data_IF_274671096694
#
_entry.id   IF_274671096694
#
_cell.length_a   1.000
_cell.length_b   1.000
_cell.length_c   1.000
_cell.angle_alpha   90.00
_cell.angle_beta   90.00
_cell.angle_gamma   90.00
#
_symmetry.space_group_name_H-M   'P 1'
#
loop_
_entity.id
_entity.type
_entity.pdbx_description
1 polymer ?
#
# COMPACT_ATOMS: atom_id res chain seq x y z
N UNK A 1 -3.31 -2.54 -13.43
CA UNK A 1 -2.72 -1.27 -13.24
C UNK A 1 -2.27 -0.88 -11.27
N UNK A 2 -1.28 -0.59 -11.56
CA UNK A 2 -0.49 -0.93 -9.93
C UNK A 2 -0.62 -0.49 -8.67
N UNK A 3 -1.44 -1.33 -7.62
CA UNK A 3 -0.95 -0.86 -6.44
C UNK A 3 -0.93 -2.74 -5.61
N UNK A 4 -0.39 -3.41 -6.30
CA UNK A 4 0.81 -4.26 -5.87
C UNK A 4 0.34 -5.29 -4.39
N UNK A 5 0.55 -6.23 -4.55
CA UNK A 5 0.03 -7.45 -3.13
C UNK A 5 1.32 -7.72 -2.31
N UNK A 6 1.44 -6.79 -1.66
CA UNK A 6 1.60 -7.48 -0.12
C UNK A 6 1.57 -6.38 0.53
N UNK A 7 0.84 -6.25 1.96
CA UNK A 7 1.66 -5.41 3.06
C UNK A 7 3.06 -5.73 2.49
N UNK A 8 4.07 -4.85 1.76
CA UNK A 8 5.04 -4.84 1.83
C UNK A 8 5.60 -5.23 2.76
N UNK A 9 5.07 -4.29 4.50
CA UNK A 9 5.07 -4.46 5.75
C UNK A 9 5.76 -5.80 5.86
N UNK A 10 5.24 -6.88 5.45
CA UNK A 10 5.34 -8.03 6.00
C UNK A 10 5.89 -9.02 5.24
N UNK A 11 5.79 -8.87 3.81
CA UNK A 11 6.63 -9.59 2.97
C UNK A 11 8.30 -9.19 3.45
N UNK A 12 8.68 -7.83 3.19
CA UNK A 12 10.19 -7.11 4.30
C UNK A 12 10.24 -7.96 5.21
N UNK A 13 9.17 -7.97 6.20
CA UNK A 13 9.54 -8.61 7.45
C UNK A 13 9.37 -10.24 7.67
N UNK A 14 8.44 -10.92 6.50
CA UNK A 14 8.72 -12.27 6.87
C UNK A 14 9.80 -12.57 5.77
N UNK A 15 10.67 -12.36 5.18
CA UNK A 15 12.00 -12.79 4.41
C UNK A 15 12.86 -12.44 5.55
N UNK A 16 12.88 -11.14 6.23
CA UNK A 16 13.50 -10.80 7.32
C UNK A 16 13.50 -11.97 8.59
N UNK A 17 12.59 -12.72 8.98
CA UNK A 17 11.90 -12.92 9.63
C UNK A 17 12.26 -14.92 9.32
N UNK A 18 11.84 -15.04 8.52
CA UNK A 18 12.18 -16.54 7.63
C UNK A 18 12.88 -16.42 6.86
N UNK A 19 13.99 -16.54 7.17
CA UNK A 19 14.82 -16.82 5.89
C UNK A 19 14.66 -17.80 4.71
N UNK A 20 14.62 -17.91 3.23
CA UNK A 20 14.66 -18.79 2.63
C UNK A 20 12.84 -19.03 2.01
N UNK A 21 12.06 -18.13 2.25
CA UNK A 21 10.90 -17.90 1.57
C UNK A 21 10.96 -16.93 0.21
N UNK A 22 11.91 -16.24 -0.21
CA UNK A 22 12.83 -15.47 -1.36
C UNK A 22 13.84 -16.12 -1.90
N UNK A 23 13.72 -17.10 -2.79
CA UNK A 23 14.91 -18.01 -3.46
C UNK A 23 16.18 -16.85 -4.43
N UNK A 24 15.03 -15.59 -4.96
CA UNK A 24 16.35 -14.65 -4.85
C UNK A 24 16.57 -14.17 -4.04
N UNK A 25 18.34 -14.24 -4.18
CA UNK A 25 18.99 -13.51 -3.14
C UNK A 25 19.06 -11.82 -3.10
N UNK A 26 18.64 -11.45 -3.78
CA UNK A 26 19.08 -10.03 -4.31
C UNK A 26 17.01 -9.09 -3.75
N UNK A 27 16.20 -9.83 -4.09
CA UNK A 27 15.16 -9.13 -3.40
C UNK A 27 15.36 -9.26 -1.60
N UNK A 28 15.56 -10.62 -1.28
CA UNK A 28 15.78 -10.41 0.15
C UNK A 28 16.92 -9.93 0.81
N UNK A 29 17.93 -9.14 -0.07
CA UNK A 29 19.17 -7.99 0.44
C UNK A 29 18.88 -7.03 -0.09
N UNK A 30 17.78 -6.91 -0.50
CA UNK A 30 17.77 -5.29 -0.76
C UNK A 30 15.69 -4.78 -0.13
N UNK A 31 15.36 -5.72 0.57
CA UNK A 31 14.78 -5.65 1.67
C UNK A 31 15.30 -5.58 3.18
N UNK A 32 16.20 -6.16 3.26
CA UNK A 32 17.19 -6.21 4.66
C UNK A 32 17.92 -4.40 4.54
N UNK A 33 18.53 -4.40 3.28
CA UNK A 33 18.54 -2.89 2.98
C UNK A 33 17.76 -1.97 3.57
N UNK A 34 16.56 -2.21 3.09
CA UNK A 34 15.68 -0.81 3.36
C UNK A 34 15.26 -0.61 4.51
N UNK A 35 15.18 -2.33 5.39
CA UNK A 35 14.83 -2.20 6.54
C UNK A 35 16.34 -1.51 7.64
N UNK A 36 17.54 -1.79 7.26
CA UNK A 36 18.49 -1.08 8.13
C UNK A 36 18.22 0.73 7.65
N UNK A 37 18.05 0.72 6.76
CA UNK A 37 17.48 2.67 6.33
C UNK A 37 16.51 2.59 7.87
N UNK A 38 15.66 2.06 7.34
CA UNK A 38 14.37 2.59 8.15
C UNK A 38 14.73 3.28 9.30
N UNK A 39 15.41 1.62 10.03
CA UNK A 39 15.90 1.84 11.52
C UNK A 39 16.85 2.88 11.85
N UNK A 40 17.86 3.15 10.98
CA UNK A 40 18.28 4.54 11.21
C UNK A 40 17.45 5.83 11.33
N UNK A 41 16.96 6.12 9.61
CA UNK A 41 16.10 7.28 9.69
C UNK A 41 14.98 7.56 10.78
N UNK A 42 14.77 6.41 11.20
CA UNK A 42 13.25 6.99 12.19
C UNK A 42 13.35 7.34 13.11
N UNK A 43 15.03 7.27 13.61
CA UNK A 43 15.68 7.77 14.89
C UNK A 43 15.67 9.38 15.27
N UNK A 44 15.36 9.53 13.95
CA UNK A 44 16.41 11.76 14.03
C UNK A 44 14.79 12.08 13.30
N UNK A 45 14.00 11.65 12.00
CA UNK A 45 13.26 12.32 11.41
C UNK A 45 11.80 11.94 12.02
N UNK A 46 10.78 12.83 11.18
CA UNK A 46 9.14 12.73 11.34
C UNK A 46 9.10 11.76 10.24
N UNK A 47 8.53 10.80 10.74
CA UNK A 47 7.52 9.38 10.28
C UNK A 47 7.60 9.63 8.19
N UNK A 48 6.50 11.18 7.96
CA UNK A 48 6.25 11.29 6.64
C UNK A 48 7.57 11.42 6.01
N UNK A 49 8.30 12.34 6.23
CA UNK A 49 9.76 12.60 5.70
C UNK A 49 10.72 11.65 5.41
N UNK A 50 10.54 10.19 6.39
CA UNK A 50 11.29 9.03 6.28
C UNK A 50 10.49 8.37 4.90
N UNK A 51 9.33 8.35 5.34
CA UNK A 51 8.21 7.68 4.04
C UNK A 51 8.57 7.80 2.83
N UNK A 52 8.55 9.15 2.81
CA UNK A 52 8.95 10.34 1.22
C UNK A 52 9.93 9.87 0.41
N UNK A 53 11.06 9.71 1.82
CA UNK A 53 12.44 9.64 1.01
C UNK A 53 12.84 8.26 0.75
N UNK A 54 11.95 7.17 1.15
CA UNK A 54 11.95 6.05 0.47
C UNK A 54 10.75 5.56 -1.02
N UNK A 55 9.58 6.27 -1.12
CA UNK A 55 8.92 5.99 -1.74
C UNK A 55 9.39 5.00 -3.22
N UNK A 56 10.16 5.67 -3.84
CA UNK A 56 11.13 5.27 -5.36
C UNK A 56 11.35 3.80 -4.68
N UNK A 57 12.13 3.52 -3.61
CA UNK A 57 12.61 2.25 -3.46
C UNK A 57 11.91 1.08 -3.00
N UNK A 58 10.42 1.75 -1.97
CA UNK A 58 9.28 0.91 -1.58
C UNK A 58 8.82 0.50 -3.05
N UNK A 59 8.54 1.06 -4.00
CA UNK A 59 7.95 1.12 -5.71
C UNK A 59 8.61 -0.03 -5.84
N UNK A 60 10.49 0.22 -5.97
CA UNK A 60 11.10 -0.74 -6.99
C UNK A 60 10.44 -2.34 -6.38
N UNK A 61 11.14 -2.51 -5.04
CA UNK A 61 11.07 -3.55 -4.40
C UNK A 61 9.00 -4.35 -4.39
N UNK A 62 8.45 -3.59 -4.31
CA UNK A 62 7.08 -4.03 -4.57
C UNK A 62 6.86 -4.43 -6.07
N UNK A 63 7.81 -3.84 -6.93
CA UNK A 63 7.64 -4.74 -8.27
C UNK A 63 7.99 -5.86 -8.46
N UNK A 64 9.47 -6.20 -7.86
CA UNK A 64 10.31 -7.20 -7.88
C UNK A 64 9.40 -8.08 -7.00
N UNK A 65 8.97 -8.11 -5.97
CA UNK A 65 8.08 -9.22 -5.74
C UNK A 65 6.89 -9.43 -6.68
N UNK A 66 6.15 -8.52 -7.27
CA UNK A 66 5.17 -9.10 -7.69
C UNK A 66 5.79 -10.04 -9.24
N UNK A 67 7.36 -9.86 -9.52
CA UNK A 67 7.66 -10.79 -10.67
C UNK A 67 7.90 -11.60 -10.06
N UNK A 68 8.61 -11.58 -8.95
CA UNK A 68 9.06 -12.88 -7.90
C UNK A 68 7.74 -13.71 -8.21
N UNK A 69 6.57 -12.86 -7.53
CA UNK A 69 5.35 -14.14 -7.16
C UNK A 69 4.83 -14.53 -8.74
N UNK A 70 4.95 -13.68 -9.78
CA UNK A 70 4.21 -14.03 -11.35
C UNK A 70 5.59 -15.44 -11.96
N UNK A 71 6.57 -15.14 -11.49
CA UNK A 71 7.84 -16.34 -11.62
C UNK A 71 7.34 -17.72 -10.90
N UNK A 72 6.66 -17.70 -9.51
CA UNK A 72 6.25 -18.41 -8.38
C UNK A 72 4.71 -19.41 -9.08
N UNK A 73 4.38 -18.85 -9.86
CA UNK A 73 2.63 -19.13 -10.20
C UNK A 73 1.99 -19.01 -8.81
N UNK A 74 2.58 -17.73 -8.44
CA UNK A 74 1.55 -17.75 -7.00
C UNK A 74 0.03 -16.96 -7.47
N UNK A 75 -0.99 -17.64 -7.11
CA UNK A 75 -2.23 -16.77 -7.41
C UNK A 75 -2.74 -15.64 -6.70
N UNK A 76 -3.76 -15.15 -7.30
CA UNK A 76 -4.30 -13.97 -7.04
C UNK A 76 -4.69 -14.34 -5.21
N UNK A 77 -5.54 -15.55 -5.45
CA UNK A 77 -6.20 -16.13 -4.33
C UNK A 77 -5.46 -16.84 -2.89
N UNK A 78 -4.17 -17.09 -3.36
CA UNK A 78 -3.41 -17.46 -2.62
C UNK A 78 -2.89 -16.08 -1.58
N UNK A 79 -2.56 -15.61 -2.27
CA UNK A 79 -2.12 -14.26 -1.95
C UNK A 79 -3.11 -13.32 -1.32
N UNK A 80 -4.40 -13.67 -1.19
CA UNK A 80 -5.52 -12.92 -0.25
C UNK A 80 -5.20 -13.73 1.10
N UNK A 81 -5.13 -14.78 0.57
CA UNK A 81 -5.15 -15.88 2.07
C UNK A 81 -4.15 -15.67 2.73
N UNK A 82 -3.08 -15.34 2.36
CA UNK A 82 -1.69 -15.06 3.25
C UNK A 82 -1.88 -13.88 4.11
N UNK A 83 -2.70 -12.49 3.11
CA UNK A 83 -3.13 -11.50 3.99
C UNK A 83 -3.98 -11.57 5.28
N UNK A 84 -5.20 -12.51 5.32
CA UNK A 84 -6.09 -12.68 5.78
C UNK A 84 -5.52 -13.76 6.83
N UNK A 85 -4.41 -14.55 6.80
CA UNK A 85 -3.57 -15.36 8.00
C UNK A 85 -3.12 -14.19 8.63
N UNK A 86 -2.52 -13.53 7.63
CA UNK A 86 -1.72 -12.00 8.59
C UNK A 86 -2.44 -11.43 9.39
N UNK A 87 -3.78 -10.67 8.89
CA UNK A 87 -4.37 -10.18 9.76
C UNK A 87 -5.05 -10.98 10.86
N UNK A 88 -5.37 -12.40 10.95
CA UNK A 88 -6.16 -12.82 11.97
C UNK A 88 -4.83 -13.28 13.34
N UNK A 89 -3.47 -12.98 12.75
CA UNK A 89 -2.21 -13.03 13.46
C UNK A 89 -1.97 -11.87 14.46
N UNK A 90 -2.29 -10.61 13.95
CA UNK A 90 -2.35 -9.62 14.28
C UNK A 90 -3.35 -8.96 14.87
N UNK A 91 -4.36 -9.33 14.77
CA UNK A 91 -5.86 -9.00 15.59
C UNK A 91 -5.56 -9.76 17.00
N UNK A 92 -5.12 -11.46 17.35
CA UNK A 92 -4.30 -12.04 18.19
C UNK A 92 -4.12 -11.25 19.01
N UNK A 93 -3.02 -10.78 18.95
CA UNK A 93 -1.85 -9.40 18.97
C UNK A 93 -2.44 -8.37 19.55
N UNK A 94 -3.87 -7.58 18.93
CA UNK A 94 -4.50 -6.68 19.38
C UNK A 94 -4.90 -6.11 20.67
N UNK A 95 -5.03 -7.68 21.09
CA UNK A 95 -5.29 -7.56 22.94
C UNK A 95 -4.54 -6.62 23.48
N UNK A 96 -3.40 -6.86 23.50
CA UNK A 96 -2.16 -6.70 24.18
C UNK A 96 -1.39 -5.20 23.48
N UNK A 97 -1.90 -4.84 22.34
CA UNK A 97 -1.12 -3.72 21.26
C UNK A 97 -2.21 -2.65 20.79
N UNK A 98 -2.36 -1.23 20.93
CA UNK A 98 -2.87 -0.29 20.45
C UNK A 98 -2.04 -0.33 19.01
N UNK A 99 -1.02 -0.44 18.40
CA UNK A 99 -0.25 -0.57 17.29
C UNK A 99 -0.52 -1.51 16.60
N UNK A 100 -0.82 -2.74 17.21
CA UNK A 100 -0.79 -4.44 16.41
C UNK A 100 -2.56 -4.36 15.97
N UNK A 101 -3.33 -3.79 17.14
CA UNK A 101 -4.96 -3.50 16.30
C UNK A 101 -4.99 -2.63 15.07
N UNK A 102 -4.17 -1.38 15.37
CA UNK A 102 -4.30 -0.16 14.41
C UNK A 102 -3.87 -0.74 12.92
N UNK A 103 -2.42 -1.78 13.11
CA UNK A 103 -1.69 -1.80 11.92
C UNK A 103 -2.69 -3.29 11.39
N UNK A 104 -3.85 -3.91 12.18
CA UNK A 104 -4.14 -4.89 11.72
C UNK A 104 -5.34 -4.52 11.08
N UNK A 105 -6.35 -3.66 11.55
CA UNK A 105 -7.19 -2.25 10.68
C UNK A 105 -6.75 -1.69 9.50
N UNK A 106 -5.66 -1.59 9.41
CA UNK A 106 -5.03 -0.78 8.36
C UNK A 106 -4.79 -1.71 7.16
N UNK A 107 -4.65 -3.16 7.49
CA UNK A 107 -4.52 -4.30 6.68
C UNK A 107 -6.40 -4.52 6.36
N UNK A 108 -6.68 -5.12 6.89
CA UNK A 108 -8.39 -5.47 6.64
C UNK A 108 -9.01 -4.21 5.80
N UNK A 109 -8.34 -2.82 5.74
CA UNK A 109 -9.46 -1.68 5.21
C UNK A 109 -8.23 -1.83 3.68
N UNK A 110 -7.17 -1.80 4.06
CA UNK A 110 -6.63 -2.07 2.50
C UNK A 110 -7.16 -3.33 2.27
N UNK A 111 -7.19 -4.03 2.38
CA UNK A 111 -7.62 -5.63 1.57
C UNK A 111 -9.17 -5.71 0.86
N UNK A 112 -9.73 -4.61 1.38
CA UNK A 112 -11.26 -4.11 1.44
C UNK A 112 -11.39 -3.63 0.63
N UNK A 113 -10.03 -2.89 0.30
CA UNK A 113 -10.46 -1.61 -1.14
C UNK A 113 -9.80 -2.48 -2.31
N UNK A 114 -8.94 -3.57 -1.86
CA UNK A 114 -7.88 -4.07 -3.13
C UNK A 114 -8.35 -4.93 -3.58
N UNK A 115 -9.15 -6.16 -2.92
CA UNK A 115 -9.98 -7.11 -3.28
C UNK A 115 -10.88 -7.20 -4.47
N UNK A 116 -11.75 -5.52 -4.65
CA UNK A 116 -12.40 -5.24 -6.35
C UNK A 116 -12.26 -4.91 -7.05
N UNK A 117 -10.77 -4.61 -7.03
CA UNK A 117 -10.20 -3.54 -8.01
C UNK A 117 -9.22 -5.08 -8.98
N UNK A 118 -8.91 -5.85 -7.77
CA UNK A 118 -8.09 -7.53 -7.90
C UNK A 118 -9.10 -8.06 -9.13
N UNK A 119 -9.92 -8.17 -8.46
CA UNK A 119 -11.10 -9.31 -9.10
C UNK A 119 -11.62 -8.46 -10.55
N UNK A 120 -11.88 -7.19 -10.71
CA UNK A 120 -12.46 -6.51 -11.80
C UNK A 120 -10.89 -6.27 -13.10
N UNK A 121 -9.93 -7.00 -12.55
CA UNK A 121 -9.06 -6.87 -13.78
C UNK A 121 -8.56 -8.44 -13.95
N UNK A 122 -9.59 -9.39 -13.49
CA UNK A 122 -9.04 -10.65 -14.13
C UNK A 122 -8.33 -11.12 -13.96
N UNK A 123 -7.23 -11.01 -12.88
CA UNK A 123 -6.27 -11.62 -12.52
C UNK A 123 -6.37 -12.86 -12.03
N UNK A 124 -6.11 -14.11 -12.68
CA UNK A 124 -6.14 -15.42 -11.85
C UNK A 124 -5.06 -15.85 -11.77
N UNK A 125 -4.11 -15.04 -12.31
CA UNK A 125 -2.56 -15.09 -11.89
C UNK A 125 -1.58 -13.87 -12.08
N UNK A 126 -0.38 -13.66 -11.60
CA UNK A 126 0.39 -12.81 -11.59
C UNK A 126 1.19 -12.42 -13.46
N UNK A 127 1.38 -14.06 -14.21
CA UNK A 127 2.11 -14.18 -15.12
C UNK A 127 1.80 -13.06 -16.19
N UNK A 128 0.28 -13.20 -15.78
CA UNK A 128 -0.72 -12.29 -17.01
C UNK A 128 0.21 -10.59 -16.89
N UNK A 129 -0.14 -10.15 -15.49
CA UNK A 129 0.63 -8.83 -15.30
C UNK A 129 1.89 -8.43 -15.50
N UNK A 130 3.06 -9.45 -15.45
CA UNK A 130 4.20 -9.89 -15.94
C UNK A 130 4.43 -9.34 -17.45
N UNK A 131 3.53 -9.73 -18.19
CA UNK A 131 3.50 -9.91 -20.09
C UNK A 131 3.34 -8.49 -20.36
N UNK A 132 2.41 -7.65 -19.57
CA UNK A 132 1.98 -6.76 -19.88
C UNK A 132 3.32 -5.17 -19.18
N UNK A 133 3.92 -5.71 -17.80
CA UNK A 133 5.16 -4.65 -17.71
C UNK A 133 6.29 -4.77 -17.67
N UNK A 134 6.67 -6.18 -18.71
CA UNK A 134 7.84 -6.57 -19.15
C UNK A 134 8.50 -5.31 -20.39
N UNK A 135 7.56 -5.50 -21.47
CA UNK A 135 7.62 -4.30 -22.09
C UNK A 135 7.90 -2.50 -21.29
N UNK A 136 6.95 -2.51 -20.33
CA UNK A 136 7.12 -0.70 -20.13
C UNK A 136 6.87 -0.59 -18.52
N UNK A 137 7.45 -0.91 -17.75
CA UNK A 137 7.59 -1.60 -15.90
C UNK A 137 8.19 0.43 -16.11
N UNK A 138 6.45 1.08 -15.38
CA UNK A 138 6.62 2.36 -14.97
C UNK A 138 7.80 2.30 -13.52
N UNK A 139 8.56 3.76 -13.09
CA UNK A 139 9.64 4.09 -12.36
C UNK A 139 8.90 5.26 -11.60
N UNK A 140 9.40 5.07 -10.07
CA UNK A 140 8.85 5.70 -9.23
C UNK A 140 8.74 7.31 -9.82
N UNK A 141 9.83 7.46 -10.88
CA UNK A 141 10.16 9.01 -11.47
C UNK A 141 9.13 9.49 -12.60
N UNK A 142 8.72 7.86 -13.18
CA UNK A 142 7.40 8.33 -14.25
C UNK A 142 6.25 8.39 -13.50
N UNK A 143 5.71 7.70 -12.44
CA UNK A 143 4.54 8.18 -11.60
C UNK A 143 4.50 9.75 -11.32
N UNK A 144 5.97 10.36 -10.56
CA UNK A 144 5.66 11.42 -10.19
C UNK A 144 5.44 12.58 -11.70
N UNK A 145 5.24 12.11 -12.77
CA UNK A 145 4.99 12.71 -13.77
C UNK A 145 3.25 12.99 -14.02
N UNK A 146 2.58 11.90 -13.29
CA UNK A 146 1.13 12.58 -13.02
C UNK A 146 1.00 13.62 -12.04
N UNK A 147 1.66 14.08 -11.68
CA UNK A 147 1.21 14.99 -10.46
C UNK A 147 1.32 16.72 -11.40
N UNK A 148 2.08 16.44 -13.00
CA UNK A 148 1.88 17.48 -13.46
C UNK A 148 0.45 17.30 -14.36
N UNK A 149 0.30 16.32 -14.20
CA UNK A 149 -0.94 16.02 -15.13
C UNK A 149 -2.18 17.24 -15.26
N UNK A 150 -2.84 17.89 -16.19
CA UNK A 150 -4.25 18.92 -16.01
C UNK A 150 -5.41 18.31 -15.43
N UNK A 151 -5.51 17.02 -15.61
CA UNK A 151 -6.91 16.17 -14.99
C UNK A 151 -7.00 15.96 -13.58
N UNK A 152 -7.34 16.37 -12.58
CA UNK A 152 -7.19 15.88 -11.17
C UNK A 152 -7.15 14.75 -10.87
N UNK A 153 -8.08 13.93 -11.35
CA UNK A 153 -8.22 12.23 -11.36
C UNK A 153 -6.80 11.94 -11.35
N UNK A 154 -6.16 12.16 -12.39
CA UNK A 154 -4.68 11.59 -12.76
C UNK A 154 -3.74 12.19 -11.86
N UNK A 155 -3.94 13.26 -11.47
CA UNK A 155 -2.92 13.90 -9.95
C UNK A 155 -2.90 13.07 -8.83
N UNK A 156 -4.63 12.70 -8.32
CA UNK A 156 -4.75 11.78 -7.51
C UNK A 156 -4.33 10.73 -7.40
N UNK A 157 -4.13 9.91 -8.64
CA UNK A 157 -4.01 9.04 -8.92
C UNK A 157 -2.86 8.79 -8.44
N UNK A 158 -1.67 9.62 -8.62
CA UNK A 158 -0.02 9.83 -7.89
C UNK A 158 -0.26 10.52 -6.50
N UNK A 159 -1.06 10.56 -6.03
CA UNK A 159 -1.35 11.11 -4.23
C UNK A 159 -2.24 9.28 -3.71
N UNK A 160 -3.04 8.52 -4.34
CA UNK A 160 -3.24 7.20 -3.87
C UNK A 160 -2.36 6.37 -4.03
N UNK A 161 -1.23 6.18 -4.98
CA UNK A 161 0.18 5.31 -4.92
C UNK A 161 0.78 6.02 -3.96
N UNK A 162 1.16 7.19 -3.63
CA UNK A 162 2.20 7.57 -2.69
C UNK A 162 0.98 7.29 -1.02
N UNK A 163 0.34 7.42 -0.94
CA UNK A 163 -0.81 7.09 0.38
C UNK A 163 -0.23 5.54 0.13
N UNK A 164 -0.36 4.60 -0.68
CA UNK A 164 -0.10 2.73 -0.95
C UNK A 164 1.09 2.92 -0.20
N UNK A 165 2.22 3.31 -0.79
CA UNK A 165 3.74 3.55 -0.01
C UNK A 165 3.85 4.22 1.42
N UNK A 166 2.93 4.99 1.28
CA UNK A 166 3.23 5.04 3.11
C UNK A 166 2.65 3.85 4.20
N UNK A 167 1.41 3.26 3.52
CA UNK A 167 1.07 2.28 4.10
C UNK A 167 1.90 0.97 4.01
N UNK A 168 2.12 0.81 3.35
CA UNK A 168 3.56 -0.03 3.31
C UNK A 168 4.76 0.30 4.31
N UNK A 169 5.33 1.46 4.29
CA UNK A 169 6.31 1.85 5.02
C UNK A 169 5.87 1.85 6.90
N UNK A 170 4.29 2.09 6.87
CA UNK A 170 3.91 2.28 8.27
C UNK A 170 3.70 0.73 9.41
N UNK A 171 3.16 0.05 8.03
CA UNK A 171 3.28 -1.55 8.71
C UNK A 171 4.51 -2.36 8.39
N UNK A 172 5.89 -2.06 7.58
CA UNK A 172 7.10 -2.00 8.07
C UNK A 172 7.50 -2.27 9.32
N UNK A 173 7.32 -0.58 9.36
CA UNK A 173 7.95 0.50 11.00
C UNK A 173 6.69 -0.53 12.19
N UNK A 174 5.41 -0.90 11.98
CA UNK A 174 4.73 -1.40 12.98
C UNK A 174 5.46 -2.90 13.60
N UNK A 175 5.50 -3.78 12.40
CA UNK A 175 5.92 -4.82 12.83
C UNK A 175 7.65 -4.77 13.08
N UNK A 176 8.63 -3.97 13.32
CA UNK A 176 10.07 -4.05 13.48
C UNK A 176 9.61 -3.59 15.06
N UNK A 177 9.02 -2.82 15.13
CA UNK A 177 8.43 -2.52 17.05
C UNK A 177 8.04 -3.29 17.30
N UNK A 178 6.35 -4.11 16.68
CA UNK A 178 6.22 -5.43 17.21
C UNK A 178 6.97 -6.66 17.67
N UNK A 179 8.07 -6.70 17.04
CA UNK A 179 9.20 -8.12 17.04
C UNK A 179 10.13 -7.18 17.94
N UNK A 180 10.27 -5.98 18.43
CA UNK A 180 11.50 -5.82 19.29
C UNK A 180 12.52 -5.53 18.52
N UNK A 181 12.74 -5.04 17.22
CA UNK A 181 13.69 -4.86 16.41
C UNK A 181 14.41 -3.52 16.47
N UNK A 182 13.14 -2.59 16.77
CA UNK A 182 12.70 -1.36 17.06
C UNK A 182 12.32 -0.48 18.28
N UNK A 183 12.85 -0.03 19.30
CA UNK A 183 12.62 0.40 20.27
C UNK A 183 12.40 1.68 20.18
N UNK A 184 11.04 1.69 20.17
CA UNK A 184 9.84 3.39 20.36
C UNK A 184 9.40 4.13 21.80
N UNK A 185 9.86 5.29 21.99
CA UNK A 185 9.11 5.58 23.19
C UNK A 185 7.27 5.65 22.90
N UNK A 186 7.04 5.95 23.39
CA UNK A 186 5.18 5.66 23.59
C UNK A 186 4.86 6.91 22.84
N UNK A 187 5.42 7.87 22.63
CA UNK A 187 5.12 8.87 21.91
C UNK A 187 5.57 8.67 20.53
N UNK A 188 6.46 8.13 20.60
CA UNK A 188 6.88 7.80 18.57
C UNK A 188 5.70 6.58 18.23
N UNK A 189 5.58 5.51 19.32
CA UNK A 189 4.29 4.69 18.76
C UNK A 189 3.11 5.09 18.44
N UNK A 190 2.77 6.30 19.23
CA UNK A 190 1.28 7.36 19.12
C UNK A 190 1.26 7.70 18.05
N UNK A 191 2.81 8.70 17.17
CA UNK A 191 2.68 9.11 16.10
C UNK A 191 2.39 8.03 15.34
N UNK A 192 2.58 7.12 15.26
CA UNK A 192 3.13 6.09 14.20
C UNK A 192 1.70 5.52 13.84
N UNK A 193 0.67 5.31 14.44
CA UNK A 193 -1.04 4.80 14.75
C UNK A 193 -1.37 5.70 14.34
N UNK A 194 -1.07 7.39 14.88
CA UNK A 194 -1.69 8.36 13.69
C UNK A 194 -1.13 9.01 12.28
N UNK A 195 0.03 8.26 11.99
CA UNK A 195 0.40 8.14 11.01
C UNK A 195 -0.37 7.03 9.84
N UNK A 196 -0.61 5.63 10.55
CA UNK A 196 -1.30 4.48 10.40
C UNK A 196 -2.51 5.19 9.75
N UNK A 197 -3.32 6.01 10.60
CA UNK A 197 -5.00 6.41 10.45
C UNK A 197 -5.20 7.28 9.56
N UNK A 198 -4.50 8.26 9.24
CA UNK A 198 -4.24 9.39 8.51
C UNK A 198 -4.18 8.85 6.85
N UNK A 199 -2.97 8.05 6.59
CA UNK A 199 -2.90 7.25 5.94
C UNK A 199 -3.83 6.24 4.98
N UNK A 200 -4.56 5.25 5.87
CA UNK A 200 -5.28 4.63 5.38
C UNK A 200 -6.42 5.11 4.94
N UNK A 201 -7.14 6.36 5.70
CA UNK A 201 -8.46 7.18 5.45
C UNK A 201 -8.21 8.11 4.15
N UNK A 202 -6.60 8.64 3.90
CA UNK A 202 -6.23 8.89 2.62
C UNK A 202 -6.56 7.97 1.58
N UNK A 203 -5.93 7.19 1.74
CA UNK A 203 -6.33 5.98 0.77
C UNK A 203 -7.51 5.63 -0.11
N UNK A 204 -8.02 5.24 1.37
CA UNK A 204 -9.72 4.90 1.09
C UNK A 204 -10.07 5.88 0.30
N UNK A 205 -10.20 7.30 0.38
CA UNK A 205 -10.57 8.83 -0.21
C UNK A 205 -10.46 8.75 -1.34
N UNK A 206 -8.95 8.34 -1.79
CA UNK A 206 -7.82 8.78 -3.05
C UNK A 206 -8.63 7.92 -4.07
N UNK A 207 -8.96 6.55 -3.44
CA UNK A 207 -9.56 5.35 -4.18
C UNK A 207 -11.01 5.56 -4.46
N UNK A 208 -11.70 6.18 -3.76
CA UNK A 208 -12.99 6.38 -4.13
C UNK A 208 -13.07 7.44 -4.79
N UNK A 209 -12.21 8.59 -5.00
CA UNK A 209 -12.51 9.65 -5.62
C UNK A 209 -11.63 9.49 -7.42
N UNK A 210 -10.77 8.75 -7.66
CA UNK A 210 -10.49 8.10 -8.34
C UNK A 210 -11.19 6.99 -9.47
N UNK A 211 -12.44 6.18 -8.77
CA UNK A 211 -13.20 5.42 -9.01
C UNK A 211 -13.15 4.44 -8.75
N UNK A 212 -11.78 3.73 -7.98
CA UNK A 212 -10.86 2.47 -7.97
C UNK A 212 -11.59 1.56 -7.05
N UNK A 213 -12.60 2.29 -5.87
CA UNK A 213 -13.21 1.17 -5.40
C UNK A 213 -14.48 2.29 -4.70
N UNK A 214 -15.40 1.41 -4.66
CA UNK A 214 -16.77 2.08 -3.85
C UNK A 214 -17.29 1.49 -2.76
N UNK A 215 -17.33 2.11 -1.36
CA UNK A 215 -17.96 1.54 -0.29
C UNK A 215 -18.74 1.00 -0.60
N UNK A 216 -19.17 -0.18 0.59
CA UNK A 216 -20.47 -0.60 0.21
C UNK A 216 -21.44 -0.33 0.48
N UNK A 217 -22.89 -0.19 0.53
CA UNK A 217 -23.49 0.74 1.08
C UNK A 217 -24.17 0.32 2.76
N UNK A 218 -24.18 -0.56 2.89
CA UNK A 218 -24.35 -1.10 4.11
C UNK A 218 -23.06 -0.47 5.43
N UNK A 219 -21.85 -0.22 4.75
CA UNK A 219 -21.22 0.33 5.66
C UNK A 219 -20.96 1.33 6.27
N UNK A 220 -21.41 1.06 7.36
CA UNK A 220 -21.47 2.29 8.11
C UNK A 220 -20.68 2.70 8.91
N UNK A 221 -19.80 2.42 9.08
CA UNK A 221 -18.22 2.53 9.90
C UNK A 221 -17.62 3.99 9.58
N UNK A 222 -17.19 4.25 11.29
CA UNK A 222 -16.70 6.09 11.15
C UNK A 222 -15.60 6.36 10.26
N UNK A 223 -14.86 5.00 9.43
CA UNK A 223 -13.46 5.62 9.02
C UNK A 223 -14.06 5.24 7.56
N UNK A 224 -15.02 4.72 7.03
CA UNK A 224 -15.57 4.37 5.74
C UNK A 224 -16.46 5.82 5.29
N UNK A 225 -17.18 6.62 6.17
CA UNK A 225 -17.49 7.48 6.55
C UNK A 225 -16.42 8.58 6.59
N UNK A 226 -15.59 9.11 6.76
CA UNK A 226 -14.23 9.69 7.02
C UNK A 226 -13.67 9.74 5.60
N UNK A 227 -13.61 8.53 4.64
CA UNK A 227 -12.81 8.36 3.70
C UNK A 227 -13.92 9.18 2.57
N UNK A 228 -15.21 8.38 2.44
CA UNK A 228 -16.45 9.60 1.92
C UNK A 228 -16.53 10.92 1.69
N UNK A 229 -16.54 11.41 3.05
CA UNK A 229 -16.51 13.03 3.31
C UNK A 229 -14.92 13.53 2.73
N UNK A 230 -14.05 12.92 3.17
CA UNK A 230 -12.32 13.69 2.66
C UNK A 230 -12.78 13.27 0.60
N UNK A 231 -13.29 12.18 0.21
CA UNK A 231 -13.12 12.14 -1.36
C UNK A 231 -14.47 13.38 -1.64
N UNK A 232 -15.62 13.70 -1.22
CA UNK A 232 -16.61 14.07 -1.80
C UNK A 232 -15.55 15.75 -1.41
N UNK A 233 -14.84 16.00 -0.67
CA UNK A 233 -14.13 16.99 0.05
C UNK A 233 -13.24 17.53 -1.52
N UNK A 234 -12.60 16.64 -1.80
CA UNK A 234 -12.17 16.60 -3.02
C UNK A 234 -12.72 17.06 -4.39
N UNK A 235 -13.24 16.24 -4.54
CA UNK A 235 -14.71 16.49 -5.88
C UNK A 235 -15.03 18.29 -5.52
N UNK A 236 -15.45 18.41 -4.67
CA UNK A 236 -15.90 20.00 -3.89
C UNK A 236 -14.40 20.92 -5.03
N UNK A 237 -14.01 20.51 -4.10
CA UNK A 237 -12.19 21.75 -4.42
C UNK A 237 -11.83 21.55 -5.78
N UNK A 238 -12.01 20.66 -6.18
CA UNK A 238 -11.71 20.44 -8.07
C UNK A 238 -12.32 20.57 -9.04
N UNK A 239 -14.15 21.14 -8.65
CA UNK A 239 -15.21 21.40 -9.40
C UNK A 239 -15.17 20.40 -10.14
N UNK A 240 -14.73 19.45 -9.83
CA UNK A 240 -15.15 18.26 -11.07
C UNK A 240 -16.90 17.75 -10.92
N UNK A 241 -17.56 18.28 -12.12
CA UNK A 241 -19.16 17.59 -12.16
C UNK A 241 -19.08 15.93 -13.10
N UNK A 242 -17.80 16.08 -13.77
CA UNK A 242 -17.92 14.65 -14.69
C UNK A 242 -16.71 13.69 -14.51
N UNK A 243 -17.06 12.69 -13.85
CA UNK A 243 -16.07 11.27 -13.51
C UNK A 243 -15.57 10.58 -14.93
N UNK A 244 -14.06 10.79 -15.25
CA UNK A 244 -13.29 10.57 -16.52
C UNK A 244 -13.69 8.65 -16.15
N UNK A 245 -13.82 8.14 -17.07
CA UNK A 245 -14.49 7.18 -17.29
C UNK A 245 -12.83 6.40 -16.48
N UNK A 246 -13.40 5.00 -16.42
CA UNK A 246 -12.36 4.12 -15.69
C UNK A 246 -11.30 3.44 -17.01
N UNK A 247 -11.94 3.40 -17.90
CA UNK A 247 -11.26 3.04 -19.63
C UNK A 247 -10.86 4.29 -19.76
N UNK A 248 -10.73 5.36 -19.40
CA UNK A 248 -10.00 6.96 -20.39
C UNK A 248 -9.07 6.66 -19.47
N UNK A 249 -8.88 6.40 -18.37
CA UNK A 249 -8.14 6.71 -17.20
C UNK A 249 -6.48 5.19 -17.37
N UNK A 250 -7.28 4.58 -17.81
CA UNK A 250 -6.58 3.25 -18.27
C UNK A 250 -5.59 3.10 -19.93
N UNK A 251 -6.66 4.22 -20.97
CA UNK A 251 -5.68 4.36 -22.06
C UNK A 251 -4.50 5.47 -21.67
N UNK A 252 -5.08 6.32 -20.79
CA UNK A 252 -3.72 7.37 -20.72
C UNK A 252 -2.55 7.09 -20.24
N UNK A 253 -2.29 6.04 -19.15
CA UNK A 253 -1.44 5.30 -18.70
C UNK A 253 -0.32 4.56 -19.40
N UNK A 254 -0.82 3.93 -20.43
CA UNK A 254 -0.30 2.62 -21.42
C UNK A 254 -0.32 3.44 -22.55
N UNK A 255 -0.42 4.33 -22.95
CA UNK A 255 0.05 5.08 -23.93
C UNK A 255 1.20 6.03 -23.85
#
# INVERSE_FOLDING_TARGET
MLATREPLGRFIVLAHNEKGIITKSSIEQEIDDLVDIIKVRVQSKKLKAVAESLYERIFEIRFDVIEWSANQNISVSDYLHKINHEIANKLQLAHYSDLAKEAATVLDVHEKIFSPIAEKLTLDNFGQLLDELNNNKPTYETIKLLSIHPAPQIQYLKKWLDTSLDIEFGLILSDLILTGQIEFSKKRINELILFLKDTINRYGAYSIFTGFWQPCSDDVSNLTNKMQILAATIEMDNNIYYKTSKEELFNFVNN
#
